data_IF_764148347512
#
_entry.id   IF_764148347512
#
_cell.length_a   1.000
_cell.length_b   1.000
_cell.length_c   1.000
_cell.angle_alpha   90.00
_cell.angle_beta   90.00
_cell.angle_gamma   90.00
#
_symmetry.space_group_name_H-M   'P 1'
#
loop_
_entity.id
_entity.type
_entity.pdbx_description
1 polymer ?
#
# COMPACT_ATOMS: atom_id res chain seq x y z
N UNK A 1 -45.06 -3.77 -85.14
CA UNK A 1 -45.65 -5.02 -84.61
C UNK A 1 -45.68 -4.38 -83.03
N UNK A 2 -46.21 -4.22 -82.62
CA UNK A 2 -46.14 -3.72 -80.80
C UNK A 2 -46.37 -4.81 -80.06
N UNK A 3 -45.53 -4.98 -79.10
CA UNK A 3 -45.18 -5.88 -78.42
C UNK A 3 -45.27 -5.24 -76.42
N UNK A 4 -46.73 -5.48 -76.41
CA UNK A 4 -46.97 -5.06 -74.53
C UNK A 4 -46.52 -5.90 -73.68
N UNK A 5 -45.90 -5.99 -73.36
CA UNK A 5 -45.38 -7.08 -71.74
C UNK A 5 -46.01 -6.45 -70.85
N UNK A 6 -47.23 -6.63 -70.37
CA UNK A 6 -47.85 -5.58 -68.97
C UNK A 6 -46.81 -6.43 -67.72
N UNK A 7 -46.35 -5.55 -67.09
CA UNK A 7 -45.19 -5.43 -65.83
C UNK A 7 -46.69 -5.62 -64.36
N UNK A 8 -46.85 -7.12 -64.11
CA UNK A 8 -47.55 -7.62 -63.29
C UNK A 8 -46.95 -7.02 -61.38
N UNK A 9 -47.51 -5.70 -61.16
CA UNK A 9 -47.11 -5.63 -59.86
C UNK A 9 -47.68 -6.32 -58.96
N UNK A 10 -46.56 -7.62 -58.79
CA UNK A 10 -47.09 -8.03 -57.31
C UNK A 10 -47.25 -6.88 -56.19
N UNK A 11 -48.32 -6.63 -56.00
CA UNK A 11 -48.77 -5.40 -54.55
C UNK A 11 -49.22 -6.55 -53.55
N UNK A 12 -48.15 -7.04 -53.10
CA UNK A 12 -47.83 -7.51 -51.29
C UNK A 12 -48.49 -6.96 -50.67
N UNK A 13 -49.79 -6.82 -50.15
CA UNK A 13 -50.63 -6.02 -49.26
C UNK A 13 -50.09 -7.31 -47.91
N UNK A 14 -49.38 -6.70 -47.39
CA UNK A 14 -49.43 -7.25 -45.76
C UNK A 14 -50.29 -6.60 -45.12
N UNK A 15 -51.60 -7.55 -45.58
CA UNK A 15 -52.66 -7.03 -44.29
C UNK A 15 -52.50 -7.56 -43.09
N UNK A 16 -51.74 -6.57 -42.34
CA UNK A 16 -51.82 -6.65 -40.80
C UNK A 16 -53.23 -6.37 -40.20
N UNK A 17 -53.89 -7.44 -40.23
CA UNK A 17 -55.25 -7.91 -39.48
C UNK A 17 -54.82 -7.40 -37.76
N UNK A 18 -54.66 -6.05 -37.58
CA UNK A 18 -54.90 -5.79 -36.08
C UNK A 18 -55.56 -6.55 -35.51
N UNK A 19 -56.02 -7.27 -34.87
CA UNK A 19 -56.85 -7.85 -34.07
C UNK A 19 -56.67 -6.74 -33.28
N UNK A 20 -58.39 -5.95 -33.11
CA UNK A 20 -58.38 -4.80 -31.99
C UNK A 20 -58.81 -5.99 -30.96
N UNK A 21 -57.87 -5.57 -29.57
CA UNK A 21 -58.11 -6.59 -28.33
C UNK A 21 -56.91 -7.50 -28.29
N UNK A 22 -55.85 -7.31 -28.68
CA UNK A 22 -54.79 -7.98 -28.32
C UNK A 22 -54.19 -7.71 -26.47
N UNK A 23 -54.04 -8.65 -26.17
CA UNK A 23 -53.31 -8.38 -24.87
C UNK A 23 -52.15 -7.99 -25.05
N UNK A 24 -51.70 -6.39 -24.40
CA UNK A 24 -50.50 -6.17 -24.66
C UNK A 24 -49.49 -6.13 -23.40
N UNK A 25 -48.43 -6.90 -23.40
CA UNK A 25 -47.42 -6.88 -22.17
C UNK A 25 -47.31 -5.65 -21.32
N UNK A 26 -47.29 -5.25 -20.39
CA UNK A 26 -46.71 -4.67 -19.56
C UNK A 26 -44.87 -4.50 -19.88
N UNK A 27 -44.18 -3.10 -19.04
CA UNK A 27 -42.81 -2.94 -19.08
C UNK A 27 -42.42 -3.26 -17.70
N UNK A 28 -40.92 -4.41 -17.50
CA UNK A 28 -40.79 -4.48 -16.10
C UNK A 28 -39.81 -3.18 -15.93
N UNK A 29 -39.72 -3.02 -14.80
CA UNK A 29 -39.04 -1.55 -13.89
C UNK A 29 -38.07 -2.42 -12.54
N UNK A 30 -37.08 -2.12 -12.29
CA UNK A 30 -36.39 -2.24 -11.22
C UNK A 30 -36.30 -1.58 -9.79
N UNK A 31 -36.75 -1.55 -8.65
CA UNK A 31 -35.87 -0.72 -7.19
C UNK A 31 -34.44 -0.76 -7.24
N UNK A 32 -33.27 0.13 -7.64
CA UNK A 32 -32.52 -0.14 -7.38
C UNK A 32 -31.50 -0.15 -8.63
N UNK A 33 -30.33 -0.75 -8.97
CA UNK A 33 -29.70 -0.81 -9.85
C UNK A 33 -29.75 -2.27 -10.58
N UNK A 34 -30.48 -2.88 -11.44
CA UNK A 34 -29.78 -3.74 -12.67
C UNK A 34 -28.72 -4.54 -12.75
N UNK A 35 -27.80 -4.28 -12.19
CA UNK A 35 -26.30 -4.52 -12.22
C UNK A 35 -25.97 -4.97 -10.77
N UNK A 36 -26.08 -5.98 -10.26
CA UNK A 36 -25.64 -6.49 -8.73
C UNK A 36 -23.72 -7.14 -9.01
N UNK A 37 -23.70 -7.24 -7.76
CA UNK A 37 -22.83 -8.53 -6.58
C UNK A 37 -23.17 -9.67 -7.16
N UNK A 38 -22.28 -10.73 -7.59
CA UNK A 38 -22.48 -11.89 -7.76
C UNK A 38 -22.43 -12.48 -5.81
N UNK A 39 -23.45 -13.35 -6.00
CA UNK A 39 -24.52 -13.80 -4.93
C UNK A 39 -25.03 -12.51 -4.07
N UNK A 40 -25.93 -11.66 -3.93
CA UNK A 40 -26.28 -10.48 -3.80
C UNK A 40 -27.69 -11.03 -4.67
N UNK A 41 -28.80 -10.28 -3.90
CA UNK A 41 -30.03 -10.76 -4.23
C UNK A 41 -30.40 -8.78 -4.95
N UNK A 42 -30.97 -9.14 -5.91
CA UNK A 42 -32.11 -7.82 -6.55
C UNK A 42 -32.70 -7.38 -6.42
N UNK A 43 -32.70 -5.51 -6.36
CA UNK A 43 -34.46 -4.84 -5.68
C UNK A 43 -35.60 -5.72 -6.16
N UNK A 44 -36.46 -4.70 -5.67
CA UNK A 44 -38.13 -5.34 -6.38
C UNK A 44 -38.60 -5.37 -8.09
N UNK A 45 -38.90 -6.03 -8.86
CA UNK A 45 -39.13 -5.88 -10.58
C UNK A 45 -40.52 -5.49 -10.06
N UNK A 46 -40.64 -4.39 -11.09
CA UNK A 46 -42.28 -4.32 -11.20
C UNK A 46 -42.43 -3.93 -12.42
N UNK A 47 -44.17 -4.83 -12.92
CA UNK A 47 -44.15 -4.44 -13.97
C UNK A 47 -45.47 -3.63 -14.41
N UNK A 48 -45.36 -2.87 -15.60
CA UNK A 48 -46.13 -1.86 -15.70
C UNK A 48 -47.94 -2.96 -15.89
N UNK A 49 -49.04 -2.37 -15.63
CA UNK A 49 -49.93 -3.05 -15.71
C UNK A 49 -50.21 -3.30 -16.98
N UNK A 50 -50.36 -4.44 -17.82
CA UNK A 50 -50.89 -5.05 -19.50
C UNK A 50 -52.31 -4.35 -19.30
N UNK A 51 -52.41 -4.17 -21.19
CA UNK A 51 -53.27 -2.83 -21.22
C UNK A 51 -53.92 -4.09 -22.14
N UNK A 52 -55.06 -3.12 -22.53
CA UNK A 52 -55.54 -4.11 -24.03
C UNK A 52 -56.22 -5.49 -23.57
N UNK A 53 -56.43 -5.73 -22.15
CA UNK A 53 -56.95 -6.90 -21.53
C UNK A 53 -58.57 -7.11 -21.51
N UNK A 54 -59.01 -8.37 -21.61
CA UNK A 54 -60.15 -8.96 -22.00
C UNK A 54 -60.09 -9.97 -20.42
N UNK A 55 -61.54 -9.44 -20.02
CA UNK A 55 -62.25 -10.75 -18.45
C UNK A 55 -60.63 -10.67 -17.77
N UNK A 56 -60.30 -11.63 -16.93
CA UNK A 56 -59.59 -11.54 -15.44
C UNK A 56 -58.48 -11.88 -16.18
N UNK A 57 -56.79 -10.97 -15.87
CA UNK A 57 -55.89 -11.66 -16.23
C UNK A 57 -55.38 -11.92 -14.83
N UNK A 58 -54.29 -13.17 -15.12
CA UNK A 58 -53.54 -13.70 -14.42
C UNK A 58 -51.64 -13.47 -14.60
N UNK A 59 -51.28 -13.32 -13.68
CA UNK A 59 -49.63 -13.04 -13.74
C UNK A 59 -48.62 -14.40 -13.87
N UNK A 60 -47.65 -14.99 -14.56
CA UNK A 60 -46.52 -15.94 -14.32
C UNK A 60 -45.04 -14.99 -14.42
N UNK A 61 -44.43 -14.92 -13.20
CA UNK A 61 -43.27 -14.29 -13.50
C UNK A 61 -42.34 -15.49 -14.14
N UNK A 62 -41.36 -15.40 -14.81
CA UNK A 62 -40.41 -16.67 -15.45
C UNK A 62 -39.15 -15.91 -15.51
N UNK A 63 -38.21 -16.99 -15.97
CA UNK A 63 -36.54 -16.47 -15.62
C UNK A 63 -35.96 -17.23 -16.34
N UNK A 64 -34.96 -16.90 -17.02
CA UNK A 64 -33.72 -17.59 -17.85
C UNK A 64 -32.42 -17.48 -17.44
N UNK A 65 -31.48 -17.88 -18.03
CA UNK A 65 -29.79 -17.71 -17.79
C UNK A 65 -29.83 -17.41 -19.21
N UNK A 66 -30.67 -16.99 -19.99
CA UNK A 66 -30.10 -16.05 -21.69
C UNK A 66 -31.14 -16.00 -21.59
N UNK A 67 -30.82 -14.18 -22.33
CA UNK A 67 -31.88 -13.35 -23.13
C UNK A 67 -32.77 -14.10 -23.98
N UNK A 68 -32.73 -14.70 -24.91
CA UNK A 68 -33.48 -15.79 -25.96
C UNK A 68 -33.34 -17.23 -25.52
N UNK A 69 -33.40 -18.07 -24.31
CA UNK A 69 -33.37 -19.14 -24.11
C UNK A 69 -34.73 -19.62 -23.14
N UNK A 70 -34.74 -20.83 -22.85
CA UNK A 70 -35.68 -21.07 -22.22
C UNK A 70 -35.99 -20.62 -20.79
N UNK A 71 -37.45 -20.14 -20.79
CA UNK A 71 -37.76 -19.30 -19.57
C UNK A 71 -38.57 -20.63 -18.46
N UNK A 72 -38.10 -20.46 -17.34
CA UNK A 72 -39.17 -21.11 -16.31
C UNK A 72 -39.82 -20.51 -15.41
N UNK A 73 -40.46 -21.56 -14.70
CA UNK A 73 -41.80 -20.41 -13.82
C UNK A 73 -40.73 -20.18 -12.77
N UNK A 74 -41.10 -19.18 -12.20
CA UNK A 74 -40.63 -18.60 -10.45
C UNK A 74 -41.98 -18.02 -9.65
N UNK A 75 -41.49 -19.11 -8.48
CA UNK A 75 -43.04 -18.80 -7.63
C UNK A 75 -43.60 -17.58 -6.96
N UNK A 76 -43.84 -16.55 -8.06
CA UNK A 76 -44.06 -15.18 -8.21
C UNK A 76 -45.91 -15.20 -9.20
N UNK A 77 -46.47 -14.75 -9.06
CA UNK A 77 -47.81 -14.20 -9.68
C UNK A 77 -48.61 -12.95 -9.49
N UNK A 78 -48.02 -11.96 -8.54
CA UNK A 78 -48.28 -10.30 -9.07
C UNK A 78 -47.33 -9.99 -10.10
N UNK A 79 -47.88 -8.20 -9.95
CA UNK A 79 -46.96 -7.30 -10.74
C UNK A 79 -45.41 -6.82 -10.55
N UNK A 80 -45.22 -7.40 -9.07
CA UNK A 80 -44.01 -7.69 -8.85
C UNK A 80 -43.40 -8.96 -8.03
N UNK A 81 -41.90 -8.82 -8.28
CA UNK A 81 -41.06 -9.91 -7.90
C UNK A 81 -39.99 -9.26 -7.51
N UNK A 82 -39.63 -10.63 -6.31
CA UNK A 82 -38.06 -9.92 -5.01
C UNK A 82 -37.97 -11.49 -4.76
N UNK A 83 -36.42 -11.63 -5.16
CA UNK A 83 -35.96 -12.88 -5.29
C UNK A 83 -35.47 -13.03 -4.07
N UNK A 84 -35.95 -14.68 -3.44
CA UNK A 84 -35.03 -15.02 -2.52
C UNK A 84 -33.63 -15.51 -2.44
N UNK A 85 -33.52 -15.79 -3.30
CA UNK A 85 -32.15 -16.19 -3.72
C UNK A 85 -30.77 -15.51 -4.18
N UNK A 86 -29.79 -15.77 -3.66
CA UNK A 86 -28.51 -15.06 -4.11
C UNK A 86 -28.13 -15.56 -5.28
N UNK A 87 -27.50 -14.87 -6.44
CA UNK A 87 -27.78 -14.82 -7.99
C UNK A 87 -25.93 -14.57 -8.03
N UNK A 88 -25.57 -15.60 -8.57
CA UNK A 88 -24.30 -15.58 -9.21
C UNK A 88 -23.98 -15.35 -11.02
N UNK A 89 -24.78 -15.67 -11.92
CA UNK A 89 -25.12 -15.58 -13.10
C UNK A 89 -25.74 -14.38 -13.56
N UNK A 90 -25.52 -13.05 -14.67
CA UNK A 90 -26.59 -13.20 -15.24
C UNK A 90 -28.51 -13.73 -15.67
N UNK A 91 -29.23 -13.27 -15.01
CA UNK A 91 -30.98 -13.49 -15.12
C UNK A 91 -31.90 -12.86 -15.63
N UNK A 92 -32.32 -13.29 -16.68
CA UNK A 92 -33.35 -12.76 -17.37
C UNK A 92 -34.56 -13.09 -16.89
N UNK A 93 -35.42 -11.87 -16.69
CA UNK A 93 -36.87 -11.78 -16.32
C UNK A 93 -37.89 -11.56 -17.62
N UNK A 94 -38.98 -12.29 -17.00
CA UNK A 94 -40.19 -12.11 -18.16
C UNK A 94 -41.31 -12.07 -17.18
N UNK A 95 -42.21 -11.13 -17.55
CA UNK A 95 -43.97 -11.38 -16.71
C UNK A 95 -44.70 -12.14 -18.16
N UNK A 96 -45.36 -12.87 -17.81
CA UNK A 96 -46.65 -13.62 -18.38
C UNK A 96 -47.82 -12.82 -18.19
N UNK A 97 -48.43 -12.42 -19.14
CA UNK A 97 -50.09 -12.04 -19.03
C UNK A 97 -51.09 -12.57 -19.73
N UNK A 98 -52.09 -13.16 -19.01
CA UNK A 98 -52.65 -14.69 -19.50
C UNK A 98 -54.35 -13.71 -19.21
N UNK A 99 -55.19 -13.26 -20.44
CA UNK A 99 -56.42 -13.19 -20.28
C UNK A 99 -57.13 -14.43 -20.94
N UNK A 100 -58.18 -13.28 -21.23
CA UNK A 100 -59.29 -14.60 -21.58
C UNK A 100 -59.36 -14.59 -23.30
N UNK A 101 -58.13 -14.11 -23.92
CA UNK A 101 -57.67 -14.28 -25.32
C UNK A 101 -56.34 -14.99 -25.39
N UNK A 102 -55.90 -14.97 -24.29
CA UNK A 102 -55.00 -16.23 -24.19
C UNK A 102 -53.29 -15.34 -23.65
N UNK A 103 -52.27 -15.41 -23.63
CA UNK A 103 -51.08 -15.34 -23.09
C UNK A 103 -50.28 -14.25 -23.71
N UNK A 104 -49.39 -13.28 -23.20
CA UNK A 104 -48.55 -12.81 -23.77
C UNK A 104 -47.35 -12.36 -23.22
N UNK A 105 -45.84 -12.56 -23.28
CA UNK A 105 -44.83 -12.29 -22.38
C UNK A 105 -44.35 -10.85 -22.78
N UNK A 106 -43.81 -9.73 -21.52
CA UNK A 106 -42.91 -9.03 -21.74
C UNK A 106 -41.58 -9.43 -22.41
N UNK A 107 -40.83 -8.27 -22.70
CA UNK A 107 -39.67 -7.94 -23.20
C UNK A 107 -39.09 -8.87 -22.00
N UNK A 108 -37.57 -9.60 -22.33
CA UNK A 108 -36.81 -9.47 -21.33
C UNK A 108 -36.44 -8.43 -20.31
N UNK A 109 -36.37 -8.91 -19.47
CA UNK A 109 -35.71 -7.64 -18.33
C UNK A 109 -34.36 -8.41 -17.93
N UNK A 110 -32.75 -7.81 -18.19
CA UNK A 110 -31.91 -8.44 -17.70
C UNK A 110 -31.27 -7.55 -16.46
N UNK A 111 -30.90 -8.71 -15.44
CA UNK A 111 -30.26 -8.16 -14.09
C UNK A 111 -28.98 -9.02 -14.70
N UNK A 112 -27.73 -7.89 -14.67
CA UNK A 112 -26.64 -8.41 -14.90
C UNK A 112 -25.81 -8.91 -13.02
N UNK A 113 -25.15 -9.32 -13.11
CA UNK A 113 -24.29 -10.34 -12.25
C UNK A 113 -22.82 -9.85 -12.63
N UNK A 114 -21.79 -9.19 -11.98
CA UNK A 114 -20.12 -9.72 -11.70
C UNK A 114 -19.77 -9.68 -10.60
N UNK A 115 -18.70 -10.36 -10.77
CA UNK A 115 -17.72 -10.90 -9.53
C UNK A 115 -17.27 -9.38 -9.25
N UNK A 116 -16.70 -9.95 -7.44
CA UNK A 116 -16.12 -8.72 -6.85
C UNK A 116 -14.40 -8.68 -7.13
N UNK A 117 -13.85 -7.84 -7.43
CA UNK A 117 -12.45 -7.47 -7.98
C UNK A 117 -11.44 -7.92 -7.03
N UNK A 118 -10.47 -8.89 -7.22
CA UNK A 118 -9.53 -8.94 -6.15
C UNK A 118 -8.20 -7.72 -6.15
N UNK A 119 -8.09 -7.64 -4.61
CA UNK A 119 -6.87 -6.46 -4.05
C UNK A 119 -5.64 -7.57 -4.08
N UNK A 120 -4.55 -6.63 -5.05
CA UNK A 120 -3.36 -7.42 -4.32
C UNK A 120 -2.48 -5.79 -3.56
N UNK A 121 -1.99 -5.89 -2.62
CA UNK A 121 -1.19 -4.60 -1.90
C UNK A 121 0.44 -4.98 -2.04
N UNK A 122 1.06 -3.81 -2.37
CA UNK A 122 2.64 -4.24 -2.15
C UNK A 122 2.83 -3.18 -1.51
N UNK A 123 4.03 -3.00 -0.94
CA UNK A 123 4.77 -2.16 0.02
C UNK A 123 6.40 -1.74 -0.52
N UNK A 124 6.68 -0.20 -0.29
CA UNK A 124 7.59 -0.17 -0.40
C UNK A 124 8.46 1.13 0.38
N UNK A 125 9.32 0.88 1.24
CA UNK A 125 10.34 -0.38 1.21
C UNK A 125 9.48 -1.89 1.35
N UNK A 126 10.11 -2.97 0.61
CA UNK A 126 9.35 -4.15 1.00
C UNK A 126 9.93 -4.76 2.57
N UNK A 127 9.37 -6.26 2.73
CA UNK A 127 9.85 -6.30 3.74
C UNK A 127 9.29 -6.21 4.99
N UNK A 128 10.43 -5.95 5.85
CA UNK A 128 11.05 -5.74 7.60
C UNK A 128 11.47 -4.28 7.34
N UNK A 129 11.14 -3.56 8.61
CA UNK A 129 11.33 -1.69 8.63
C UNK A 129 11.84 -1.14 9.59
N UNK A 130 12.33 -0.35 9.82
CA UNK A 130 12.42 0.11 11.63
C UNK A 130 11.71 1.11 11.90
N UNK A 131 11.68 0.52 13.59
CA UNK A 131 10.10 1.72 14.26
C UNK A 131 9.93 2.72 13.41
N UNK A 132 9.37 3.30 13.02
CA UNK A 132 9.26 4.87 12.46
C UNK A 132 9.52 4.96 11.28
N UNK A 133 9.61 4.18 10.29
CA UNK A 133 10.07 4.28 9.48
C UNK A 133 8.65 4.29 8.30
N UNK A 134 9.09 5.57 7.25
CA UNK A 134 8.24 5.69 6.40
C UNK A 134 7.75 4.35 5.17
N UNK A 135 6.77 3.93 5.37
CA UNK A 135 5.99 2.99 3.80
C UNK A 135 5.22 2.90 3.54
N UNK A 136 4.70 3.43 2.19
CA UNK A 136 4.20 3.32 1.05
C UNK A 136 3.37 1.88 0.83
N UNK A 137 2.71 1.83 1.00
CA UNK A 137 1.37 0.84 0.58
C UNK A 137 0.80 1.09 -0.54
N UNK A 138 0.82 0.33 -1.56
CA UNK A 138 -0.24 0.29 -3.05
C UNK A 138 -0.98 -0.91 -2.80
N UNK A 139 -2.20 -0.59 -3.35
CA UNK A 139 -3.42 -1.53 -3.57
C UNK A 139 -4.08 -1.29 -5.07
N UNK A 140 -3.87 -2.55 -5.66
CA UNK A 140 -3.83 -2.43 -6.86
C UNK A 140 -4.87 -3.34 -7.20
N UNK A 141 -6.29 -3.67 -7.90
CA UNK A 141 -7.25 -4.14 -7.79
C UNK A 141 -7.46 -4.94 -9.74
N UNK A 142 -7.42 -5.97 -8.93
CA UNK A 142 -7.81 -6.83 -10.78
C UNK A 142 -9.00 -7.66 -11.01
N UNK A 143 -9.11 -8.08 -12.01
CA UNK A 143 -10.84 -8.78 -12.23
C UNK A 143 -12.01 -7.46 -12.46
N UNK A 144 -11.33 -6.42 -13.20
CA UNK A 144 -12.17 -5.41 -13.04
C UNK A 144 -12.79 -5.17 -14.46
N UNK A 145 -14.01 -5.37 -14.24
CA UNK A 145 -14.98 -5.18 -15.27
C UNK A 145 -14.35 -3.73 -15.96
N UNK A 146 -14.92 -3.72 -17.38
CA UNK A 146 -14.55 -2.07 -18.07
C UNK A 146 -15.72 -1.01 -17.94
N UNK A 147 -15.24 -0.01 -17.35
CA UNK A 147 -16.39 1.45 -17.13
C UNK A 147 -16.51 1.05 -15.73
N UNK A 148 -16.04 0.21 -14.99
CA UNK A 148 -16.22 0.32 -13.23
C UNK A 148 -15.55 1.43 -12.48
N UNK A 149 -15.54 1.99 -11.86
CA UNK A 149 -15.17 3.21 -10.77
C UNK A 149 -14.88 2.34 -9.07
N UNK A 150 -13.73 2.41 -8.89
CA UNK A 150 -13.73 2.02 -7.35
C UNK A 150 -13.11 3.34 -6.41
N UNK A 151 -13.77 3.20 -5.43
CA UNK A 151 -13.18 4.41 -4.17
C UNK A 151 -12.47 2.96 -3.41
N UNK A 152 -11.61 3.52 -2.36
CA UNK A 152 -10.68 3.08 -1.91
C UNK A 152 -10.91 3.57 -0.02
N UNK A 153 -10.84 2.72 0.96
CA UNK A 153 -11.18 3.53 1.92
C UNK A 153 -9.96 2.46 2.92
N UNK A 154 -9.21 2.63 3.84
CA UNK A 154 -7.99 2.08 3.96
C UNK A 154 -8.09 2.29 5.85
N UNK A 155 -8.00 1.25 6.80
CA UNK A 155 -8.09 1.43 8.02
C UNK A 155 -7.41 2.76 8.58
N UNK A 156 -6.33 3.42 8.01
CA UNK A 156 -6.38 4.51 8.50
C UNK A 156 -6.83 5.84 8.11
N UNK A 157 -7.69 5.79 7.37
CA UNK A 157 -8.97 6.49 6.68
C UNK A 157 -8.78 7.24 5.44
N UNK A 158 -7.43 6.73 4.96
CA UNK A 158 -6.91 7.10 3.80
C UNK A 158 -7.76 6.53 2.61
N UNK A 159 -8.11 7.40 1.13
CA UNK A 159 -8.96 6.68 0.62
C UNK A 159 -8.67 7.02 -1.00
N UNK A 160 -7.46 7.10 -1.05
CA UNK A 160 -6.42 6.91 -2.23
C UNK A 160 -6.24 5.59 -2.33
N UNK A 161 -5.64 4.98 -3.66
CA UNK A 161 -5.20 3.57 -4.08
C UNK A 161 -3.60 3.67 -3.06
N UNK A 162 -3.12 4.35 -3.13
CA UNK A 162 -2.03 4.25 -2.07
C UNK A 162 -1.88 5.06 -1.05
N UNK A 163 -1.31 4.78 -0.26
CA UNK A 163 -1.31 5.04 1.35
C UNK A 163 -0.10 4.98 2.05
N UNK A 164 0.57 5.88 3.29
CA UNK A 164 1.94 6.14 3.67
C UNK A 164 1.44 6.05 5.09
N UNK A 165 2.42 5.34 5.33
CA UNK A 165 2.30 4.69 6.98
C UNK A 165 3.71 4.71 7.55
N UNK A 166 3.89 4.89 8.68
CA UNK A 166 4.81 4.98 9.79
C UNK A 166 4.76 4.22 11.20
N UNK A 167 4.96 2.73 11.41
CA UNK A 167 4.03 1.92 12.45
C UNK A 167 5.71 2.02 13.31
N UNK A 168 5.53 1.99 14.57
CA UNK A 168 6.69 1.58 15.53
C UNK A 168 6.59 0.27 16.18
N UNK A 169 5.41 -0.58 15.74
CA UNK A 169 5.27 -2.16 15.50
C UNK A 169 4.90 -2.75 14.70
N UNK A 170 5.14 -4.06 14.52
CA UNK A 170 4.25 -5.00 13.35
C UNK A 170 3.04 -4.52 13.99
N UNK A 171 2.33 -4.06 12.39
CA UNK A 171 0.99 -3.39 11.83
C UNK A 171 0.28 -3.56 10.63
N UNK A 172 -1.07 -4.46 10.52
CA UNK A 172 -1.83 -4.84 9.95
C UNK A 172 -2.53 -3.91 9.43
N UNK A 173 -2.40 -3.26 8.23
CA UNK A 173 -3.28 -2.41 7.36
C UNK A 173 -4.27 -2.70 6.46
N UNK A 174 -5.42 -2.69 6.81
CA UNK A 174 -6.62 -3.19 5.58
C UNK A 174 -7.02 -2.44 4.76
N UNK A 175 -7.16 -2.40 3.72
CA UNK A 175 -7.90 -1.53 2.73
C UNK A 175 -9.15 -2.36 1.89
N UNK A 176 -10.14 -1.78 1.71
CA UNK A 176 -11.81 -1.75 0.91
C UNK A 176 -11.70 -1.00 -0.13
N UNK A 177 -12.37 -1.55 -1.00
CA UNK A 177 -12.26 -1.21 -2.33
C UNK A 177 -14.28 -1.11 -2.72
N UNK A 178 -14.24 -0.50 -3.17
CA UNK A 178 -16.63 -0.50 -3.25
C UNK A 178 -16.26 0.43 -4.81
N UNK A 179 -16.97 -0.46 -5.36
CA UNK A 179 -17.79 -0.01 -6.48
C UNK A 179 -19.21 0.86 -6.83
N UNK A 180 -19.60 1.55 -8.17
CA UNK A 180 -20.77 2.49 -8.00
C UNK A 180 -22.49 1.48 -7.36
N UNK A 181 -21.88 -0.13 -7.43
CA UNK A 181 -23.04 -0.98 -7.55
C UNK A 181 -22.70 -1.50 -6.22
N UNK A 182 -21.82 -0.84 -5.21
CA UNK A 182 -21.55 -1.53 -3.92
C UNK A 182 -20.90 -2.42 -3.90
N UNK A 183 -20.65 -2.99 -4.91
CA UNK A 183 -19.50 -4.09 -4.55
C UNK A 183 -18.30 -4.13 -3.74
N UNK A 184 -18.07 -4.43 -3.02
CA UNK A 184 -16.93 -4.13 -1.89
C UNK A 184 -16.07 -5.82 -1.98
N UNK A 185 -14.76 -5.23 -1.98
CA UNK A 185 -13.84 -6.19 -1.66
C UNK A 185 -12.75 -5.62 -0.54
N UNK A 186 -12.24 -6.55 0.04
CA UNK A 186 -11.16 -6.12 1.30
C UNK A 186 -10.48 -6.86 1.69
N UNK A 187 -8.94 -6.38 1.70
CA UNK A 187 -7.53 -7.25 1.90
C UNK A 187 -7.04 -6.58 3.34
N UNK A 188 -5.90 -7.04 3.45
CA UNK A 188 -4.63 -6.74 4.33
C UNK A 188 -3.18 -7.01 4.36
N UNK A 189 -2.64 -6.16 4.49
CA UNK A 189 -1.13 -6.21 4.56
C UNK A 189 -0.48 -5.85 6.17
N UNK A 190 0.74 -6.90 6.27
CA UNK A 190 1.30 -6.96 7.15
C UNK A 190 2.42 -5.69 7.29
N UNK A 191 2.79 -4.58 7.68
CA UNK A 191 4.31 -4.03 7.95
C UNK A 191 4.70 -4.16 9.39
N UNK A 192 5.60 -5.66 8.97
CA UNK A 192 6.68 -6.25 9.92
C UNK A 192 7.44 -5.46 9.97
N UNK A 193 7.75 -4.87 11.41
CA UNK A 193 8.76 -3.78 12.33
C UNK A 193 10.18 -4.98 13.22
N UNK A 194 11.22 -4.35 12.75
CA UNK A 194 12.19 -4.94 13.22
C UNK A 194 13.51 -4.22 13.70
N UNK A 195 13.95 -3.93 15.03
CA UNK A 195 14.60 -2.56 15.28
C UNK A 195 15.72 -2.66 14.73
N UNK A 196 16.27 -1.47 14.28
CA UNK A 196 17.44 -1.00 13.85
C UNK A 196 18.80 -0.86 14.81
N UNK A 197 19.63 -1.75 14.42
CA UNK A 197 21.13 -1.69 15.34
C UNK A 197 22.51 -0.98 14.60
N UNK A 198 22.44 -0.16 15.69
CA UNK A 198 24.12 1.05 14.72
C UNK A 198 24.89 -0.10 14.98
N UNK A 199 25.40 -1.37 15.36
CA UNK A 199 26.44 -2.07 15.75
C UNK A 199 27.48 -1.73 16.35
N UNK A 200 28.14 -2.38 16.47
CA UNK A 200 29.87 -2.53 17.13
C UNK A 200 31.21 -1.65 16.94
N UNK A 201 31.19 -0.67 18.00
CA UNK A 201 33.07 -0.23 16.59
C UNK A 201 33.97 -0.56 17.96
N UNK A 202 35.39 -0.56 17.61
CA UNK A 202 36.38 -0.89 18.44
C UNK A 202 37.56 -0.29 17.63
N UNK A 203 38.37 0.36 18.33
CA UNK A 203 39.78 0.78 18.38
C UNK A 203 40.82 0.26 19.35
N UNK A 204 41.90 -0.64 18.32
CA UNK A 204 43.01 -0.88 19.52
C UNK A 204 43.18 0.06 20.46
N UNK A 205 43.74 0.96 20.30
CA UNK A 205 44.17 2.45 21.37
C UNK A 205 43.46 2.92 21.48
N UNK A 206 42.96 3.56 22.68
CA UNK A 206 42.45 4.69 23.50
C UNK A 206 42.48 6.05 23.81
N UNK A 207 43.90 5.63 24.28
CA UNK A 207 45.02 6.50 24.79
C UNK A 207 45.62 7.35 23.34
N UNK A 208 45.90 8.35 23.83
CA UNK A 208 46.78 8.91 22.27
C UNK A 208 47.81 10.03 23.23
N UNK A 209 48.92 10.39 22.85
CA UNK A 209 49.94 10.98 23.31
C UNK A 209 49.83 12.28 22.46
N UNK A 210 50.17 13.63 23.20
CA UNK A 210 50.04 14.54 23.19
C UNK A 210 50.78 15.00 21.66
N UNK A 211 49.95 15.25 20.54
CA UNK A 211 50.15 15.47 19.10
C UNK A 211 50.42 14.62 18.15
N UNK A 212 49.86 13.26 18.40
CA UNK A 212 49.20 12.31 17.67
C UNK A 212 47.62 12.59 17.48
N UNK A 213 47.07 11.16 16.45
CA UNK A 213 46.27 11.03 16.23
C UNK A 213 45.94 9.76 16.38
N UNK A 214 44.08 9.83 16.43
CA UNK A 214 44.21 8.43 17.25
C UNK A 214 43.88 6.79 15.67
N UNK A 215 44.09 5.98 16.41
CA UNK A 215 44.25 5.05 16.09
C UNK A 215 42.63 4.86 14.81
N UNK A 216 43.39 3.70 13.87
CA UNK A 216 41.80 3.34 12.95
C UNK A 216 41.11 2.64 14.02
N UNK A 217 39.62 3.21 13.84
CA UNK A 217 38.45 2.65 14.13
C UNK A 217 38.14 1.28 13.35
N UNK A 218 37.99 0.31 13.90
CA UNK A 218 36.94 -0.91 13.28
C UNK A 218 35.55 -1.49 13.18
N UNK A 219 34.66 -1.36 12.46
CA UNK A 219 33.49 -2.38 12.69
C UNK A 219 33.86 -3.72 13.49
N UNK A 220 32.99 -4.02 15.03
CA UNK A 220 33.17 -5.49 14.66
C UNK A 220 32.03 -5.71 15.22
N UNK A 221 31.17 -5.19 14.71
CA UNK A 221 29.59 -6.01 14.18
C UNK A 221 28.85 -4.55 13.13
N UNK A 222 28.94 -4.47 12.15
CA UNK A 222 27.73 -4.10 10.92
C UNK A 222 26.67 -3.18 11.60
N UNK A 223 25.88 -2.56 11.20
CA UNK A 223 24.21 -2.34 11.21
C UNK A 223 23.34 -3.61 10.74
N UNK A 224 22.54 -3.78 11.69
CA UNK A 224 21.44 -4.65 11.29
C UNK A 224 20.28 -4.58 11.74
N UNK A 225 19.37 -5.52 11.46
CA UNK A 225 17.82 -5.44 11.57
C UNK A 225 17.15 -4.45 10.27
N UNK A 226 16.27 -3.49 10.54
CA UNK A 226 15.38 -2.81 10.05
C UNK A 226 14.77 -3.41 8.75
N UNK A 227 15.17 -2.84 7.36
CA UNK A 227 14.72 -3.65 5.64
C UNK A 227 16.08 -4.59 5.41
N UNK A 228 16.82 -5.15 6.46
CA UNK A 228 17.90 -6.11 6.34
C UNK A 228 19.71 -5.35 5.59
N UNK A 229 19.05 -4.29 4.38
CA UNK A 229 19.92 -4.18 3.93
C UNK A 229 20.01 -2.40 3.56
N UNK A 230 20.88 -1.97 2.73
CA UNK A 230 20.50 -0.56 2.40
C UNK A 230 21.40 0.23 3.26
N UNK A 231 22.27 -0.03 4.33
CA UNK A 231 22.77 0.54 5.51
C UNK A 231 23.57 1.67 5.24
N UNK A 232 23.35 3.28 5.00
CA UNK A 232 24.49 3.91 5.09
C UNK A 232 25.28 4.30 6.62
N UNK A 233 25.71 4.88 6.25
CA UNK A 233 27.10 5.29 7.79
C UNK A 233 27.60 6.62 7.63
N UNK A 234 27.49 7.20 8.86
CA UNK A 234 28.54 8.65 9.17
C UNK A 234 29.19 8.38 10.45
N UNK A 235 30.72 8.83 10.53
CA UNK A 235 31.26 8.97 11.51
C UNK A 235 30.73 10.27 12.16
N UNK A 236 30.57 10.17 13.58
CA UNK A 236 30.48 11.69 14.17
C UNK A 236 31.64 11.49 15.51
N UNK A 237 31.89 12.39 16.24
CA UNK A 237 32.43 12.77 17.16
C UNK A 237 32.18 13.97 18.21
N UNK A 238 32.28 13.81 19.66
CA UNK A 238 32.09 15.18 20.61
C UNK A 238 32.83 15.57 21.07
N UNK A 239 33.16 16.98 21.28
CA UNK A 239 34.27 17.23 22.52
C UNK A 239 33.38 17.65 23.88
N UNK A 240 32.57 17.36 24.18
CA UNK A 240 31.61 17.71 25.08
C UNK A 240 31.12 17.00 26.11
N UNK A 241 30.77 15.46 25.72
CA UNK A 241 30.57 14.30 26.58
C UNK A 241 30.42 12.85 25.49
N UNK A 242 29.74 12.32 26.51
CA UNK A 242 29.81 10.69 25.93
C UNK A 242 28.44 10.85 25.09
N UNK A 243 27.37 11.78 25.20
CA UNK A 243 26.32 11.58 25.14
C UNK A 243 25.18 12.52 24.23
N UNK A 244 26.24 13.53 23.94
CA UNK A 244 25.61 14.98 23.46
C UNK A 244 27.09 15.82 22.49
N UNK A 245 26.61 16.77 21.99
CA UNK A 245 27.59 17.45 21.40
C UNK A 245 28.23 16.56 20.31
N UNK A 246 27.54 15.43 19.41
CA UNK A 246 28.21 14.51 18.31
C UNK A 246 27.73 15.59 17.19
N UNK A 247 29.14 15.96 15.72
CA UNK A 247 28.78 16.57 14.96
C UNK A 247 29.38 15.20 13.88
N UNK A 248 28.65 15.36 13.10
CA UNK A 248 29.86 14.84 11.83
C UNK A 248 31.40 15.16 11.40
N UNK A 249 31.71 13.82 11.46
CA UNK A 249 32.83 14.67 10.42
C UNK A 249 32.53 13.90 9.10
N UNK A 250 33.02 15.17 8.61
CA UNK A 250 33.20 15.60 7.08
C UNK A 250 33.71 13.94 5.87
N UNK A 251 32.59 13.70 5.34
CA UNK A 251 33.18 12.45 4.33
C UNK A 251 33.60 11.27 5.01
N UNK A 252 33.04 11.00 6.35
CA UNK A 252 33.41 9.68 6.89
C UNK A 252 32.23 8.69 7.26
N UNK A 253 32.18 8.11 5.75
CA UNK A 253 31.10 7.51 5.52
C UNK A 253 31.23 5.41 5.56
N UNK A 254 32.80 5.82 5.52
CA UNK A 254 32.81 3.73 5.51
C UNK A 254 32.78 3.35 6.66
N UNK A 255 32.80 1.58 6.52
CA UNK A 255 32.52 1.26 7.86
C UNK A 255 33.65 0.91 8.68
N UNK A 256 35.11 1.37 8.57
CA UNK A 256 36.11 1.64 9.27
C UNK A 256 36.52 3.34 9.11
N UNK A 257 36.77 3.72 10.22
CA UNK A 257 37.66 5.49 10.24
C UNK A 257 38.97 5.43 10.60
N UNK A 258 39.66 6.30 10.19
CA UNK A 258 41.10 6.69 10.88
C UNK A 258 41.30 8.14 10.68
N UNK A 259 41.50 8.73 11.83
CA UNK A 259 41.85 9.97 12.22
C UNK A 259 42.88 10.29 11.36
N UNK A 260 42.55 11.35 10.12
CA UNK A 260 43.60 12.43 9.82
C UNK A 260 44.13 13.46 10.41
N UNK A 261 43.30 13.53 11.27
CA UNK A 261 44.13 15.17 12.62
C UNK A 261 44.12 14.68 13.77
N UNK A 262 45.20 15.13 14.74
CA UNK A 262 45.29 15.38 15.96
C UNK A 262 44.48 15.42 16.56
N UNK A 263 44.11 14.93 17.83
CA UNK A 263 43.26 15.69 18.97
C UNK A 263 43.81 16.22 19.87
N UNK A 264 43.23 17.60 20.53
CA UNK A 264 43.36 18.18 21.36
C UNK A 264 42.99 18.49 23.08
N UNK A 265 42.11 17.49 22.78
CA UNK A 265 40.99 17.25 24.38
C UNK A 265 40.50 15.88 23.79
N UNK A 266 39.96 15.38 24.91
CA UNK A 266 39.24 13.98 25.16
C UNK A 266 38.44 14.03 23.80
N UNK A 267 38.32 13.22 23.35
CA UNK A 267 37.11 13.28 22.14
C UNK A 267 36.11 12.05 21.93
N UNK A 268 34.93 12.27 21.90
CA UNK A 268 34.22 10.66 22.14
C UNK A 268 33.73 10.71 20.22
N UNK A 269 33.61 9.35 20.08
CA UNK A 269 33.52 9.11 18.86
C UNK A 269 32.28 7.67 19.02
N UNK A 270 31.34 8.24 17.75
CA UNK A 270 30.41 6.97 17.12
C UNK A 270 30.32 6.94 16.26
N UNK A 271 29.10 5.74 15.55
CA UNK A 271 28.95 5.52 14.40
C UNK A 271 27.64 5.56 13.95
N UNK A 272 27.23 6.80 13.61
CA UNK A 272 25.93 6.56 12.91
C UNK A 272 25.53 5.84 11.80
N UNK A 273 24.13 4.24 11.51
CA UNK A 273 23.78 3.83 10.95
C UNK A 273 21.99 4.22 10.86
N UNK A 274 22.28 4.51 9.23
CA UNK A 274 20.81 5.09 8.96
C UNK A 274 20.19 3.92 7.94
N UNK A 275 19.21 3.78 8.59
CA UNK A 275 17.95 2.41 7.43
C UNK A 275 16.22 3.43 7.05
N UNK A 276 16.31 2.86 5.96
CA UNK A 276 14.82 3.86 5.41
C UNK A 276 14.61 4.79 6.64
N UNK A 277 15.60 6.02 6.60
CA UNK A 277 15.20 7.32 7.37
C UNK A 277 15.38 7.43 8.80
N UNK A 278 15.47 5.82 9.39
CA UNK A 278 16.08 5.59 10.70
C UNK A 278 17.09 5.93 10.80
N UNK A 279 17.58 6.19 12.07
CA UNK A 279 19.30 6.37 12.61
C UNK A 279 18.75 5.70 13.53
N UNK A 280 20.53 4.66 14.01
CA UNK A 280 20.79 3.92 15.04
C UNK A 280 21.99 4.40 15.64
N UNK A 281 22.64 4.39 16.68
CA UNK A 281 24.43 4.90 16.71
C UNK A 281 24.58 3.16 17.35
N UNK A 282 26.08 3.37 16.79
CA UNK A 282 26.69 2.04 17.78
C UNK A 282 27.33 2.54 19.47
N UNK A 283 27.81 1.68 19.73
CA UNK A 283 28.55 1.90 21.22
C UNK A 283 29.13 3.35 20.97
N UNK A 284 30.05 3.84 22.25
CA UNK A 284 30.67 5.21 21.70
C UNK A 284 32.30 5.17 22.57
N UNK A 285 32.84 5.26 21.70
CA UNK A 285 34.76 4.82 22.11
C UNK A 285 35.14 6.35 22.46
N UNK A 286 35.78 6.73 23.61
CA UNK A 286 36.23 7.90 24.48
C UNK A 286 37.71 7.63 23.84
N UNK A 287 38.62 8.68 23.43
CA UNK A 287 39.67 9.42 23.07
C UNK A 287 40.38 9.93 24.03
N UNK A 288 41.20 9.68 25.04
CA UNK A 288 42.31 10.65 25.94
C UNK A 288 43.41 11.00 25.20
N UNK A 289 44.09 12.26 25.93
CA UNK A 289 45.14 12.29 25.75
C UNK A 289 46.36 12.04 26.60
N UNK A 290 47.50 11.43 26.16
CA UNK A 290 48.21 11.09 27.32
C UNK A 290 49.58 12.45 27.36
N UNK A 291 49.71 13.05 28.26
CA UNK A 291 50.50 14.33 28.16
C UNK A 291 52.14 13.85 27.92
N UNK A 292 52.32 15.00 26.98
CA UNK A 292 54.28 14.38 27.17
C UNK A 292 54.49 14.72 29.04
N UNK A 293 55.59 13.60 29.13
CA UNK A 293 56.12 14.19 30.19
C UNK A 293 57.30 15.16 30.05
N UNK A 294 56.91 16.27 31.26
CA UNK A 294 57.55 17.18 31.50
C UNK A 294 59.31 17.24 32.07
N UNK A 295 60.21 17.05 30.90
CA UNK A 295 61.49 17.70 31.49
C UNK A 295 62.39 18.93 31.54
N UNK A 296 62.76 18.92 32.63
CA UNK A 296 63.46 20.26 33.21
C UNK A 296 65.25 19.94 33.62
N UNK A 297 65.46 20.72 33.85
CA UNK A 297 67.37 20.86 33.94
C UNK A 297 67.33 22.05 34.27
N UNK A 298 68.29 22.07 35.49
CA UNK A 298 68.12 22.94 36.41
C UNK A 298 70.21 22.74 36.87
N UNK A 299 70.68 23.97 36.56
CA UNK A 299 72.21 23.99 37.72
C UNK A 299 72.06 25.02 38.29
N UNK A 300 73.18 24.34 38.95
CA UNK A 300 73.68 24.88 40.54
C UNK A 300 74.89 24.99 40.93
N UNK A 301 75.51 26.02 40.73
CA UNK A 301 75.41 27.37 40.52
C UNK A 301 75.09 27.67 39.23
N UNK A 302 74.03 28.23 38.72
CA UNK A 302 73.89 28.90 37.25
C UNK A 302 74.44 30.14 36.12
N UNK A 303 75.41 30.51 37.30
CA UNK A 303 76.74 31.13 36.74
C UNK A 303 77.48 31.01 37.33
N UNK A 304 79.01 30.48 36.28
CA UNK A 304 80.38 30.01 37.29
C UNK A 304 81.05 30.98 36.09
N UNK A 305 82.46 31.24 37.14
CA UNK A 305 83.86 31.88 36.61
C UNK A 305 84.23 31.17 35.32
N UNK A 306 85.46 31.35 34.52
CA UNK A 306 85.60 31.13 34.10
C UNK A 306 86.86 29.50 34.60
N UNK A 307 86.44 28.44 34.24
CA UNK A 307 86.93 27.81 34.51
C UNK A 307 86.38 26.76 35.99
N UNK A 308 85.25 27.45 36.43
CA UNK A 308 84.68 27.06 37.42
C UNK A 308 83.20 25.82 37.14
N UNK A 309 83.09 25.12 38.38
CA UNK A 309 82.15 24.19 38.00
C UNK A 309 80.58 24.54 38.36
N UNK A 310 79.71 23.62 37.53
CA UNK A 310 78.32 23.93 37.71
C UNK A 310 77.50 22.69 37.82
N UNK A 311 76.65 22.12 38.82
CA UNK A 311 76.07 20.86 38.72
C UNK A 311 74.43 20.48 37.63
N UNK A 312 74.62 19.58 37.00
CA UNK A 312 73.44 19.79 36.02
C UNK A 312 72.52 18.74 36.54
N UNK A 313 71.64 19.50 37.41
CA UNK A 313 70.32 18.31 37.37
C UNK A 313 69.40 17.94 36.48
N UNK A 314 69.35 16.95 35.81
CA UNK A 314 68.33 16.63 35.07
C UNK A 314 66.91 16.13 35.87
N UNK A 315 65.59 16.43 35.74
CA UNK A 315 64.58 16.10 36.36
C UNK A 315 63.54 16.28 35.31
N UNK A 316 62.78 14.98 35.40
CA UNK A 316 61.19 14.79 34.77
C UNK A 316 61.41 13.36 33.79
N UNK A 317 60.61 13.00 33.03
CA UNK A 317 60.23 11.55 32.51
C UNK A 317 59.84 10.56 33.85
N UNK A 318 58.79 10.21 33.91
CA UNK A 318 58.57 8.94 34.37
C UNK A 318 58.00 8.05 33.20
N UNK A 319 58.54 7.03 32.95
CA UNK A 319 58.05 5.65 31.99
C UNK A 319 56.88 5.53 32.33
#
# INVERSE_FOLDING_TARGET
MLNFRALLVFLAITVSLGLAGQLTPGTITISGNSTICSGSTHGVLTSAVPTNTTGNVTYQWTSSSAENGTYSNVSSTGLTFSPSTNITSDIYYKLEATDDNGTVASAAFAVLVHDAPTINISSSPSGNVPPGASVSLSALLTNIPSGYNYTYLWSTGGTSNTETVTPSSTTSYTVTATDQYTCGTAASASVTVTALSGGQIASADLTVCTGDAPGAMTSTSGASGGTGSGYTYQWEKSTTSNSSGFADITGATSATYTFSNVISQTTWVRRKATNAGVDAYSNVLQFTIDALPSAAATASPSTVVSGGSSDLLATGGTS
#
